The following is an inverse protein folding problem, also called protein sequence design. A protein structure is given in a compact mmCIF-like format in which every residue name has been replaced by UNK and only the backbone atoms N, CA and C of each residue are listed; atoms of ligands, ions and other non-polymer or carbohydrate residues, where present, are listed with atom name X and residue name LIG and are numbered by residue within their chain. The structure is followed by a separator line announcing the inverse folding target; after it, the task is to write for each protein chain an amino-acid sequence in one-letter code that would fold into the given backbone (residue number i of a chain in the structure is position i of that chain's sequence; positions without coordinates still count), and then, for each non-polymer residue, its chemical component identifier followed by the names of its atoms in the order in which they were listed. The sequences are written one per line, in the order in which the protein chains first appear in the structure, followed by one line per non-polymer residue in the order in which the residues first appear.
data_IF_228928933795
#
_entry.id   IF_228928933795
#
_cell.length_a   1.000
_cell.length_b   1.000
_cell.length_c   1.000
_cell.angle_alpha   90.00
_cell.angle_beta   90.00
_cell.angle_gamma   90.00
#
_symmetry.space_group_name_H-M   'P 1'
#
loop_
_entity.id
_entity.type
_entity.pdbx_description
1 polymer ?
#
# COMPACT_ATOMS: atom_id res chain seq x y z
N UNK A 1 -29.76 27.50 -1.43
CA UNK A 1 -29.06 26.54 -0.05
C UNK A 1 -27.77 25.94 -0.81
N UNK A 2 -26.27 25.83 -0.28
CA UNK A 2 -25.35 25.29 -0.63
C UNK A 2 -25.50 23.51 -0.79
N UNK A 3 -25.02 23.18 -1.39
CA UNK A 3 -25.23 21.73 -1.95
C UNK A 3 -23.71 21.28 -1.26
N UNK A 4 -23.34 20.58 0.00
CA UNK A 4 -21.89 20.59 0.54
C UNK A 4 -21.30 19.45 -0.32
N UNK A 5 -20.37 20.24 -0.62
CA UNK A 5 -19.89 19.19 -1.73
C UNK A 5 -18.64 18.33 -1.21
N UNK A 6 -18.55 18.72 -0.29
CA UNK A 6 -17.36 18.08 0.64
C UNK A 6 -17.91 16.56 0.68
N UNK A 7 -18.86 15.96 1.10
CA UNK A 7 -19.62 14.92 1.08
C UNK A 7 -19.35 13.81 0.05
N UNK A 8 -19.47 14.10 -1.43
CA UNK A 8 -19.47 13.77 -2.80
C UNK A 8 -17.65 13.67 -3.37
N UNK A 9 -16.73 13.72 -2.50
CA UNK A 9 -15.43 13.78 -3.01
C UNK A 9 -14.72 12.22 -1.82
N UNK A 10 -15.53 12.12 -0.62
CA UNK A 10 -15.13 10.84 0.18
C UNK A 10 -15.84 9.39 -0.51
N UNK A 11 -16.55 9.66 -2.07
CA UNK A 11 -17.09 8.19 -1.95
C UNK A 11 -16.11 7.92 -3.72
N UNK A 12 -15.54 8.82 -4.27
CA UNK A 12 -15.15 8.38 -6.01
C UNK A 12 -13.58 8.47 -5.62
N UNK A 13 -12.70 7.71 -5.07
CA UNK A 13 -11.53 7.49 -4.76
C UNK A 13 -11.31 6.12 -4.67
N UNK A 14 -12.46 5.16 -4.88
CA UNK A 14 -12.48 3.38 -4.86
C UNK A 14 -11.73 3.50 -6.66
N UNK A 15 -10.49 3.84 -6.80
CA UNK A 15 -9.87 3.27 -7.89
C UNK A 15 -10.50 2.08 -8.42
N UNK A 16 -11.24 1.61 -9.63
CA UNK A 16 -11.60 0.76 -10.29
C UNK A 16 -10.14 -0.13 -10.66
N UNK A 17 -9.97 -0.84 -10.10
CA UNK A 17 -9.07 -1.95 -10.75
C UNK A 17 -9.60 -2.34 -11.35
N UNK A 18 -9.82 -2.16 -12.64
CA UNK A 18 -10.20 -3.56 -14.05
C UNK A 18 -8.97 -4.43 -14.12
N UNK A 19 -9.13 -5.64 -12.68
CA UNK A 19 -9.41 -7.09 -13.76
C UNK A 19 -7.94 -7.12 -14.53
N UNK A 20 -7.09 -7.16 -13.93
CA UNK A 20 -5.72 -8.70 -14.42
C UNK A 20 -5.43 -9.21 -13.33
N UNK A 21 -5.34 -10.76 -13.93
CA UNK A 21 -5.38 -12.00 -13.44
C UNK A 21 -3.89 -12.14 -12.93
N UNK A 22 -3.75 -11.59 -12.51
CA UNK A 22 -2.39 -11.59 -11.62
C UNK A 22 -2.06 -11.65 -9.77
N UNK A 23 -2.20 -12.29 -9.14
CA UNK A 23 -2.00 -11.86 -7.30
C UNK A 23 -0.75 -11.21 -7.21
N UNK A 24 -1.32 -9.70 -6.32
CA UNK A 24 -1.83 -8.37 -7.32
C UNK A 24 -0.87 -8.23 -8.30
N UNK A 25 -1.74 -6.82 -8.83
CA UNK A 25 -0.65 -6.23 -9.61
C UNK A 25 -0.44 -4.55 -8.47
N UNK A 26 -0.79 -4.25 -7.95
CA UNK A 26 -0.95 -3.35 -6.70
C UNK A 26 -1.82 -2.98 -5.93
N UNK A 27 -1.24 -3.22 -4.35
CA UNK A 27 -2.17 -3.33 -3.44
C UNK A 27 -1.85 -2.07 -2.58
N UNK A 28 -2.98 -1.04 -2.52
CA UNK A 28 -2.85 0.20 -1.47
C UNK A 28 -2.96 -0.12 0.18
N UNK A 29 -2.34 0.38 1.27
CA UNK A 29 -2.45 0.03 2.45
C UNK A 29 -2.74 1.67 2.94
N UNK A 30 -3.65 2.20 3.71
CA UNK A 30 -3.46 3.27 3.94
C UNK A 30 -3.49 3.26 5.55
N UNK A 31 -3.36 4.31 5.91
CA UNK A 31 -1.97 4.77 7.24
C UNK A 31 -3.35 3.91 8.52
N UNK A 32 -2.52 3.12 9.34
CA UNK A 32 -3.54 2.15 10.12
C UNK A 32 -4.17 0.98 9.66
N UNK A 33 -3.96 0.83 8.48
CA UNK A 33 -5.15 0.20 7.81
C UNK A 33 -3.93 -1.67 7.87
N UNK A 34 -4.25 -2.38 7.85
CA UNK A 34 -3.63 -3.94 7.50
C UNK A 34 -4.30 -4.41 5.92
N UNK A 35 -3.73 -4.61 5.09
CA UNK A 35 -3.86 -5.40 4.10
C UNK A 35 -2.87 -6.27 3.86
N UNK A 36 -3.62 -7.55 3.28
CA UNK A 36 -2.87 -8.78 2.61
C UNK A 36 -3.20 -8.99 1.26
N UNK A 37 -1.59 -9.29 0.61
CA UNK A 37 -1.42 -9.25 -0.33
C UNK A 37 -0.67 -11.00 -1.13
N UNK A 38 -0.37 -11.01 -2.33
CA UNK A 38 0.43 -12.38 -2.53
C UNK A 38 1.81 -11.83 -3.38
N UNK A 39 2.43 -12.52 -3.38
CA UNK A 39 3.82 -12.37 -4.01
C UNK A 39 4.18 -13.46 -4.23
N UNK A 40 5.07 -13.62 -5.68
CA UNK A 40 5.68 -15.10 -5.94
C UNK A 40 7.21 -14.55 -5.71
N UNK A 41 7.97 -13.55 -5.49
CA UNK A 41 9.14 -13.16 -4.43
C UNK A 41 9.64 -11.63 -5.26
N UNK A 42 9.93 -11.57 -3.75
CA UNK A 42 10.50 -9.92 -3.91
C UNK A 42 9.28 -9.21 -4.15
N UNK A 43 9.36 -7.93 -3.19
CA UNK A 43 8.13 -6.41 -3.76
C UNK A 43 8.77 -5.50 -3.47
N UNK A 44 8.15 -4.26 -4.40
CA UNK A 44 8.53 -2.92 -4.11
C UNK A 44 7.71 -2.09 -3.53
N UNK A 45 7.99 -1.67 -2.83
CA UNK A 45 6.84 -0.81 -2.22
C UNK A 45 6.88 0.81 -2.53
N UNK A 46 5.73 1.57 -2.64
CA UNK A 46 6.26 2.97 -3.06
C UNK A 46 5.26 3.16 -1.80
N UNK A 47 5.70 4.49 -0.73
CA UNK A 47 4.80 4.89 0.67
C UNK A 47 4.86 6.36 0.14
N UNK A 48 3.70 7.16 0.29
CA UNK A 48 3.95 8.26 0.00
C UNK A 48 2.98 8.59 1.83
N UNK A 49 3.83 9.52 2.68
CA UNK A 49 3.26 9.92 3.69
C UNK A 49 3.53 11.02 3.91
N UNK A 50 2.23 12.05 4.78
CA UNK A 50 3.26 13.41 5.54
C UNK A 50 3.44 12.99 6.80
N UNK A 51 4.71 12.91 7.26
CA UNK A 51 5.40 13.00 8.42
C UNK A 51 6.23 11.75 8.18
N UNK A 52 6.46 11.12 10.07
CA UNK A 52 7.05 10.10 10.25
C UNK A 52 6.21 8.91 9.76
N UNK A 53 6.23 7.90 9.21
CA UNK A 53 6.33 6.62 9.12
C UNK A 53 7.10 5.84 9.54
N UNK A 54 6.32 3.88 9.59
CA UNK A 54 6.37 3.21 10.06
C UNK A 54 5.62 1.43 8.69
N UNK A 55 6.50 1.07 7.89
CA UNK A 55 5.73 0.20 7.15
C UNK A 55 6.46 -1.36 7.48
N UNK A 56 5.29 -2.13 7.78
CA UNK A 56 6.07 -3.48 8.14
C UNK A 56 5.09 -4.50 7.51
N UNK A 57 5.97 -5.46 7.19
CA UNK A 57 5.10 -6.71 6.08
C UNK A 57 5.10 -7.93 7.71
N UNK A 58 4.08 -8.59 7.80
CA UNK A 58 3.80 -10.14 8.90
C UNK A 58 4.39 -9.68 9.89
N UNK A 59 4.78 -8.27 10.47
CA UNK A 59 5.33 -7.62 11.55
C UNK A 59 6.36 -7.49 11.71
N UNK A 60 7.48 -7.27 10.83
CA UNK A 60 8.82 -6.93 10.19
C UNK A 60 8.86 -5.43 9.33
N UNK A 61 9.61 -4.71 10.18
CA UNK A 61 9.91 -3.36 9.51
C UNK A 61 10.82 -3.73 8.50
N UNK A 62 9.77 -3.11 7.39
CA UNK A 62 10.84 -2.66 6.19
C UNK A 62 11.08 -1.41 5.64
N UNK A 63 10.41 -0.70 6.56
CA UNK A 63 10.90 0.79 6.26
C UNK A 63 10.36 1.58 7.17
N UNK A 64 11.00 2.77 7.18
CA UNK A 64 10.52 4.17 8.40
C UNK A 64 11.38 5.18 7.65
N UNK A 65 10.62 6.45 8.08
CA UNK A 65 11.30 7.52 7.59
C UNK A 65 9.90 8.56 7.53
N UNK A 66 10.46 9.52 7.26
CA UNK A 66 9.86 10.92 7.41
C UNK A 66 9.90 11.26 5.89
N UNK A 67 9.67 10.99 4.70
CA UNK A 67 9.53 11.38 3.41
C UNK A 67 9.31 10.31 2.44
N UNK A 68 8.54 10.10 1.73
CA UNK A 68 8.16 9.53 0.58
C UNK A 68 8.93 8.65 -0.21
N UNK A 69 9.48 7.57 -0.42
CA UNK A 69 10.17 6.88 -0.96
C UNK A 69 9.67 5.44 -1.51
N UNK A 70 10.79 4.64 -2.29
CA UNK A 70 10.19 3.14 -2.72
C UNK A 70 11.13 2.29 -1.98
N UNK A 71 10.87 1.49 -1.45
CA UNK A 71 11.50 0.19 -1.07
C UNK A 71 11.60 -0.72 -1.83
N UNK A 72 12.78 -1.97 -1.85
CA UNK A 72 12.68 -2.83 -2.40
C UNK A 72 12.49 -4.59 -0.73
N UNK A 73 11.82 -5.17 -0.64
CA UNK A 73 11.63 -6.53 0.27
C UNK A 73 11.42 -7.60 -0.14
N UNK A 74 12.73 -8.63 -0.08
CA UNK A 74 12.81 -9.97 -0.39
C UNK A 74 11.89 -11.05 0.04
N UNK A 75 10.88 -10.87 -0.20
CA UNK A 75 9.75 -11.54 0.34
C UNK A 75 10.17 -12.79 -0.18
N UNK A 76 9.39 -13.79 0.61
CA UNK A 76 9.02 -15.30 -0.24
C UNK A 76 7.75 -15.21 -0.72
N UNK A 77 7.73 -16.26 -1.31
CA UNK A 77 6.34 -16.45 -2.31
C UNK A 77 5.22 -17.05 -1.27
N UNK A 78 4.50 -16.54 -1.30
CA UNK A 78 3.29 -16.57 -0.42
C UNK A 78 2.37 -15.73 -0.20
N UNK A 79 1.26 -15.65 1.16
CA UNK A 79 0.45 -14.75 1.32
C UNK A 79 1.34 -13.56 2.67
N UNK A 80 1.26 -12.70 2.58
CA UNK A 80 2.12 -11.73 3.65
C UNK A 80 0.65 -10.38 3.73
N UNK A 81 0.97 -9.97 5.27
CA UNK A 81 0.15 -8.70 5.29
C UNK A 81 1.10 -7.46 5.42
N UNK A 82 0.97 -6.25 5.24
CA UNK A 82 1.03 -5.36 5.36
C UNK A 82 0.21 -3.99 6.24
N UNK A 83 1.41 -3.44 6.72
CA UNK A 83 0.57 -2.17 7.76
C UNK A 83 1.65 -1.00 7.78
N UNK A 84 0.94 -0.20 7.19
CA UNK A 84 1.43 1.43 7.09
C UNK A 84 1.05 2.64 8.51
N UNK A 85 1.52 2.31 9.38
CA UNK A 85 1.87 3.22 10.64
C UNK A 85 2.11 4.77 10.32
N UNK A 86 0.91 5.68 10.20
CA UNK A 86 1.68 7.01 10.20
C UNK A 86 0.35 7.66 10.41
N UNK A 87 0.67 8.93 10.54
CA UNK A 87 -0.82 10.28 10.74
C UNK A 87 -1.37 9.98 9.77
N UNK A 88 -0.78 10.16 8.60
CA UNK A 88 -1.32 10.15 7.45
C UNK A 88 -0.39 9.72 5.79
N UNK A 89 -1.08 8.82 5.28
CA UNK A 89 -0.34 8.06 3.92
C UNK A 89 -0.69 6.92 3.34
N UNK A 90 -0.67 6.58 2.34
CA UNK A 90 -0.59 5.37 1.45
C UNK A 90 0.98 4.57 1.19
N UNK A 91 0.71 2.90 1.01
CA UNK A 91 1.90 2.69 0.66
C UNK A 91 1.55 1.92 -0.54
N UNK A 92 1.61 1.96 -1.54
CA UNK A 92 1.80 0.86 -3.00
C UNK A 92 2.35 -0.19 -2.88
N UNK A 93 1.89 -1.22 -2.58
CA UNK A 93 2.64 -2.87 -2.66
C UNK A 93 2.52 -3.15 -4.45
N UNK A 94 3.64 -3.32 -5.19
CA UNK A 94 4.19 -4.05 -6.51
C UNK A 94 4.48 -5.23 -6.06
N UNK A 95 3.82 -6.26 -6.32
CA UNK A 95 4.45 -7.94 -6.44
C UNK A 95 5.24 -8.14 -7.92
N UNK A 96 6.38 -8.18 -7.32
CA UNK A 96 7.36 -8.57 -8.71
C UNK A 96 6.68 -10.11 -9.18
N UNK A 97 6.16 -10.62 -10.63
CA UNK A 97 6.11 -11.21 -11.51
C UNK A 97 8.03 -11.93 -11.89
N UNK A 98 8.29 -13.08 -11.63
CA UNK A 98 9.19 -13.74 -12.24
C UNK A 98 10.05 -13.23 -13.98
N UNK A 99 10.91 -12.61 -13.38
CA UNK A 99 11.72 -12.89 -14.96
C UNK A 99 12.10 -14.43 -15.67
#
# INVERSE_FOLDING_TARGET
MQYNKLSALAQDTALRLEDIEYSPAVVLVAAGAEQSFFTSGGVSIGVFATGSYTLSVDGQQIASGSASGVYSAPLAAGRHTALLTCSNGIALITGGKKL
#
